data_IF_826865291799
#
_entry.id   IF_826865291799
#
_cell.length_a   1.000
_cell.length_b   1.000
_cell.length_c   1.000
_cell.angle_alpha   90.00
_cell.angle_beta   90.00
_cell.angle_gamma   90.00
#
_symmetry.space_group_name_H-M   'P 1'
#
loop_
_entity.id
_entity.type
_entity.pdbx_description
1 polymer ?
#
# COMPACT_ATOMS: atom_id res chain seq x y z
N UNK A 1 -7.67 -37.28 38.59
CA UNK A 1 -7.47 -36.95 37.11
C UNK A 1 -8.47 -36.67 36.27
N UNK A 2 -8.11 -35.25 35.97
CA UNK A 2 -9.43 -34.84 35.09
C UNK A 2 -8.75 -34.52 33.74
N UNK A 3 -8.73 -35.57 32.51
CA UNK A 3 -8.28 -35.06 31.47
C UNK A 3 -8.57 -33.43 30.69
N UNK A 4 -7.82 -32.83 30.72
CA UNK A 4 -7.83 -31.76 30.01
C UNK A 4 -7.96 -31.84 28.56
N UNK A 5 -9.15 -31.97 27.85
CA UNK A 5 -9.29 -32.33 26.34
C UNK A 5 -9.09 -30.80 25.65
N UNK A 6 -7.53 -30.24 25.34
CA UNK A 6 -7.14 -29.78 24.04
C UNK A 6 -7.63 -29.78 22.79
N UNK A 7 -9.07 -29.21 22.48
CA UNK A 7 -9.46 -29.23 21.03
C UNK A 7 -8.60 -27.92 20.56
N UNK A 8 -7.81 -28.53 19.92
CA UNK A 8 -7.56 -28.74 18.72
C UNK A 8 -8.24 -27.76 17.39
N UNK A 9 -8.81 -26.06 17.33
CA UNK A 9 -9.50 -26.10 16.00
C UNK A 9 -9.04 -26.83 14.84
N UNK A 10 -8.62 -27.86 14.63
CA UNK A 10 -8.38 -28.22 13.19
C UNK A 10 -9.68 -28.02 11.81
N UNK A 11 -9.66 -26.48 11.49
CA UNK A 11 -10.62 -26.40 10.60
C UNK A 11 -10.22 -24.87 10.03
N UNK A 12 -9.33 -24.38 10.50
CA UNK A 12 -8.98 -22.80 10.26
C UNK A 12 -8.42 -23.09 8.79
N UNK A 13 -8.98 -22.36 7.45
CA UNK A 13 -8.69 -22.17 6.35
C UNK A 13 -7.46 -21.78 6.34
N UNK A 14 -6.38 -22.26 5.56
CA UNK A 14 -4.92 -21.90 5.80
C UNK A 14 -4.94 -20.85 4.60
N UNK A 15 -5.47 -19.65 4.89
CA UNK A 15 -5.39 -18.30 4.19
C UNK A 15 -3.81 -17.91 3.44
N UNK A 16 -2.70 -18.68 4.48
CA UNK A 16 -1.37 -17.88 3.90
C UNK A 16 -1.25 -18.69 2.52
N UNK A 17 -1.12 -19.84 2.75
CA UNK A 17 -0.56 -21.10 1.56
C UNK A 17 -1.55 -20.34 0.54
N UNK A 18 -2.35 -19.87 0.23
CA UNK A 18 -2.53 -19.39 -1.39
C UNK A 18 -2.85 -17.36 -1.50
N UNK A 19 -1.50 -17.46 -0.62
CA UNK A 19 -1.40 -15.52 -0.78
C UNK A 19 -0.76 -14.79 -1.22
N UNK A 20 -1.51 -14.04 -2.33
CA UNK A 20 -0.99 -13.71 -3.42
C UNK A 20 0.42 -12.46 -3.25
N UNK A 21 0.62 -12.38 -2.03
CA UNK A 21 1.71 -11.11 -1.46
C UNK A 21 2.84 -11.50 -0.44
N UNK A 22 2.27 -13.06 -0.14
CA UNK A 22 3.52 -14.11 0.73
C UNK A 22 5.03 -13.40 0.97
N UNK A 23 5.32 -13.73 -0.56
CA UNK A 23 6.90 -13.83 -0.84
C UNK A 23 7.24 -12.49 -0.39
N UNK A 24 6.43 -11.25 -0.65
CA UNK A 24 7.02 -9.86 -0.60
C UNK A 24 6.11 -9.00 0.19
N UNK A 25 5.81 -9.75 1.24
CA UNK A 25 4.94 -8.88 2.48
C UNK A 25 5.66 -8.90 3.78
N UNK A 26 5.22 -8.76 5.16
CA UNK A 26 6.38 -9.05 6.17
C UNK A 26 6.47 -10.31 6.97
N UNK A 27 5.63 -11.38 6.20
CA UNK A 27 5.79 -12.94 5.88
C UNK A 27 6.65 -13.91 5.29
N UNK A 28 7.40 -13.25 4.18
CA UNK A 28 7.90 -13.38 3.20
C UNK A 28 9.22 -14.13 3.83
N UNK A 29 9.57 -14.12 4.70
CA UNK A 29 10.62 -14.51 5.79
C UNK A 29 10.45 -15.76 6.50
N UNK A 30 9.38 -16.20 6.75
CA UNK A 30 8.54 -16.81 7.52
C UNK A 30 8.74 -18.36 7.37
N UNK A 31 9.16 -19.49 7.78
CA UNK A 31 8.94 -20.70 7.38
C UNK A 31 7.64 -21.67 7.44
N UNK A 32 7.26 -22.36 7.01
CA UNK A 32 5.95 -22.78 7.29
C UNK A 32 5.25 -23.35 8.46
N UNK A 33 6.29 -23.33 9.74
CA UNK A 33 5.21 -23.24 10.87
C UNK A 33 5.03 -21.91 11.65
N UNK A 34 5.88 -21.52 11.13
CA UNK A 34 5.79 -20.11 11.60
C UNK A 34 4.33 -18.99 10.77
N UNK A 35 4.63 -19.64 9.81
CA UNK A 35 3.12 -19.08 8.88
C UNK A 35 2.02 -19.73 9.90
N UNK A 36 1.82 -20.73 9.70
CA UNK A 36 0.88 -21.67 10.56
C UNK A 36 0.24 -21.07 11.54
N UNK A 37 1.57 -20.72 12.60
CA UNK A 37 0.84 -19.77 13.65
C UNK A 37 0.77 -18.33 13.23
N UNK A 38 1.40 -17.90 12.58
CA UNK A 38 0.54 -15.99 12.04
C UNK A 38 -0.84 -16.20 11.50
N UNK A 39 -0.58 -17.68 10.62
CA UNK A 39 -2.41 -17.75 10.08
C UNK A 39 -3.12 -17.94 11.32
N UNK A 40 -2.82 -18.46 12.69
CA UNK A 40 -3.53 -18.56 13.62
C UNK A 40 -4.29 -17.40 14.48
N UNK A 41 -3.56 -16.52 14.43
CA UNK A 41 -3.67 -15.50 14.96
C UNK A 41 -4.02 -13.92 13.88
N UNK A 42 -4.41 -14.23 12.67
CA UNK A 42 -4.78 -13.31 11.36
C UNK A 42 -6.04 -13.92 11.18
N UNK A 43 -7.10 -12.86 10.58
CA UNK A 43 -8.10 -12.97 10.07
C UNK A 43 -8.04 -12.09 8.47
N UNK A 44 -8.94 -12.82 7.12
CA UNK A 44 -8.85 -11.62 6.50
C UNK A 44 -10.10 -11.14 6.59
N UNK A 45 -9.65 -9.69 6.14
CA UNK A 45 -11.02 -8.98 5.64
C UNK A 45 -10.48 -7.97 4.54
N UNK A 46 -12.10 -7.64 4.00
CA UNK A 46 -12.41 -7.36 2.44
C UNK A 46 -12.91 -5.84 3.25
N UNK A 47 -12.74 -4.30 2.87
CA UNK A 47 -12.85 -3.24 3.03
C UNK A 47 -13.33 -2.98 2.08
N UNK A 48 -14.78 -1.90 1.97
CA UNK A 48 -15.48 -1.30 0.71
C UNK A 48 -14.67 -0.29 0.52
N UNK A 49 -14.40 0.59 -0.84
CA UNK A 49 -14.48 2.07 -1.05
C UNK A 49 -14.90 2.85 -0.22
N UNK A 50 -14.45 3.68 0.56
CA UNK A 50 -14.60 4.72 1.35
C UNK A 50 -14.95 4.28 3.27
N UNK A 51 -14.46 3.15 3.06
CA UNK A 51 -14.28 2.33 4.50
C UNK A 51 -13.21 2.64 5.44
N UNK A 52 -13.12 3.28 6.41
CA UNK A 52 -11.94 3.53 7.19
C UNK A 52 -11.57 2.17 8.11
N UNK A 53 -10.35 1.65 7.86
CA UNK A 53 -9.68 0.81 8.65
C UNK A 53 -9.01 1.48 9.89
N UNK A 54 -8.52 2.21 10.25
CA UNK A 54 -7.68 2.97 11.16
C UNK A 54 -8.26 4.46 11.26
N UNK A 55 -8.50 5.10 12.09
CA UNK A 55 -8.65 6.38 12.71
C UNK A 55 -6.95 6.97 13.20
N UNK A 56 -6.82 8.70 12.87
CA UNK A 56 -5.97 9.05 13.58
C UNK A 56 -6.38 9.33 15.09
N UNK A 57 -4.97 9.12 15.80
CA UNK A 57 -5.04 9.13 17.37
C UNK A 57 -6.12 8.51 18.23
N UNK A 58 -6.87 7.07 17.20
CA UNK A 58 -6.76 6.64 18.20
C UNK A 58 -6.30 4.88 18.83
N UNK A 59 -6.27 4.65 19.51
CA UNK A 59 -5.45 3.50 20.29
C UNK A 59 -5.13 2.63 18.93
N UNK A 60 -3.67 1.91 19.10
CA UNK A 60 -3.40 1.18 17.96
C UNK A 60 -3.71 -0.08 18.64
N UNK A 61 -4.67 -0.78 18.22
CA UNK A 61 -5.38 -1.57 18.94
C UNK A 61 -5.56 -2.74 17.11
N UNK A 62 -4.95 -2.06 16.19
CA UNK A 62 -4.89 -3.38 15.14
C UNK A 62 -3.97 -2.98 14.01
N UNK A 63 -3.32 -4.14 13.47
CA UNK A 63 -2.10 -4.01 12.36
C UNK A 63 -2.26 -4.77 11.63
N UNK A 64 -2.34 -4.62 9.98
CA UNK A 64 -2.64 -5.09 8.75
C UNK A 64 -1.69 -5.54 7.58
N UNK A 65 -1.66 -6.24 7.05
CA UNK A 65 -0.87 -6.36 5.55
C UNK A 65 -2.10 -5.89 4.23
N UNK A 66 -1.60 -5.42 3.52
CA UNK A 66 -2.42 -5.39 2.68
C UNK A 66 -2.32 -6.46 1.37
N UNK A 67 -3.08 -7.02 1.03
CA UNK A 67 -3.26 -8.25 -0.14
C UNK A 67 -4.14 -8.18 -1.31
N UNK A 68 -5.06 -6.70 -1.50
CA UNK A 68 -5.17 -6.50 -2.97
C UNK A 68 -5.93 -5.06 -2.87
N UNK A 69 -6.09 -4.11 -3.42
CA UNK A 69 -6.19 -2.41 -3.37
C UNK A 69 -5.57 -1.85 -3.13
N UNK A 70 -5.75 -0.89 -2.98
CA UNK A 70 -4.87 0.53 -2.42
C UNK A 70 -5.91 1.41 -0.90
N UNK A 71 -5.34 1.52 -0.62
CA UNK A 71 -5.51 2.38 0.41
C UNK A 71 -4.54 4.00 0.77
N UNK A 72 -5.66 4.96 1.14
CA UNK A 72 -5.15 6.43 1.38
C UNK A 72 -4.62 6.22 2.54
N UNK A 73 -3.66 7.18 3.31
CA UNK A 73 -2.85 7.30 4.47
C UNK A 73 -3.19 8.99 4.26
N UNK A 74 -3.87 9.57 5.13
CA UNK A 74 -3.91 10.91 5.69
C UNK A 74 -4.48 11.48 7.59
N UNK A 75 -3.97 12.95 7.28
CA UNK A 75 -4.07 13.15 8.64
C UNK A 75 -4.88 14.43 8.41
N UNK A 76 -5.44 15.44 9.45
CA UNK A 76 -5.67 16.38 9.44
C UNK A 76 -5.45 17.48 10.19
N UNK A 77 -5.53 18.85 9.24
CA UNK A 77 -4.94 20.00 10.09
C UNK A 77 -6.06 20.40 11.17
N UNK A 78 -4.99 20.91 12.25
CA UNK A 78 -5.80 21.77 12.85
C UNK A 78 -7.10 22.44 12.71
N UNK A 79 -7.28 22.97 10.87
CA UNK A 79 -8.54 23.93 10.81
C UNK A 79 -8.85 22.84 9.75
N UNK A 80 -9.28 21.17 10.32
CA UNK A 80 -9.87 20.41 9.23
C UNK A 80 -9.80 20.27 8.03
N UNK A 81 -8.43 20.72 7.89
CA UNK A 81 -8.23 20.12 6.15
C UNK A 81 -7.08 19.02 6.11
N UNK A 82 -7.63 18.08 5.28
CA UNK A 82 -6.97 16.37 4.95
C UNK A 82 -6.13 16.74 4.20
N UNK A 83 -5.10 16.03 4.97
CA UNK A 83 -3.23 15.76 4.07
C UNK A 83 -3.28 14.44 3.86
N UNK A 84 -3.00 14.07 2.43
CA UNK A 84 -3.00 13.00 2.22
C UNK A 84 -0.90 12.70 2.15
N UNK A 85 -1.09 11.99 3.15
CA UNK A 85 0.17 11.41 3.53
C UNK A 85 1.47 10.57 2.37
N UNK A 86 0.65 9.40 2.02
CA UNK A 86 0.79 8.56 0.93
C UNK A 86 -0.23 7.33 0.80
N UNK A 87 -0.20 6.49 -0.13
CA UNK A 87 -0.89 5.23 -0.28
C UNK A 87 -0.08 4.16 -0.24
N UNK A 88 -1.11 3.38 0.44
CA UNK A 88 -0.67 2.13 1.09
C UNK A 88 -1.46 0.85 -0.17
N UNK A 89 0.00 -0.15 -0.75
CA UNK A 89 -0.28 -1.26 -1.65
C UNK A 89 -0.18 -2.25 -1.62
N UNK A 90 -0.48 -3.13 -2.22
CA UNK A 90 -0.06 -4.36 -1.94
C UNK A 90 1.51 -4.79 -1.34
N UNK A 91 1.02 -5.94 -0.35
CA UNK A 91 2.24 -5.82 0.15
C UNK A 91 2.67 -5.00 1.57
N UNK A 92 1.93 -3.58 1.49
CA UNK A 92 2.55 -2.98 2.82
C UNK A 92 1.61 -3.03 3.57
N UNK A 93 2.23 -2.66 5.02
CA UNK A 93 2.30 -3.01 6.42
C UNK A 93 1.51 -1.85 6.86
N UNK A 94 0.56 -1.82 7.66
CA UNK A 94 -0.41 -0.65 8.01
C UNK A 94 -0.65 -1.13 9.80
N UNK A 95 -0.66 0.27 10.20
CA UNK A 95 -0.89 0.30 11.88
C UNK A 95 0.54 0.49 12.28
N UNK A 96 0.64 0.48 13.81
CA UNK A 96 1.69 0.23 15.03
C UNK A 96 1.90 -0.70 15.60
N UNK A 97 2.98 -1.37 15.08
CA UNK A 97 3.32 -2.40 15.98
C UNK A 97 4.01 -1.82 17.29
N UNK A 98 4.30 -2.31 18.39
CA UNK A 98 4.80 -1.71 19.63
C UNK A 98 4.41 -0.37 20.17
N UNK A 99 3.33 0.22 19.32
CA UNK A 99 3.02 1.82 19.58
C UNK A 99 1.51 1.73 20.32
N UNK A 100 1.27 3.00 20.59
CA UNK A 100 0.07 2.77 21.83
C UNK A 100 -1.22 3.50 20.67
N UNK A 101 -0.60 4.58 19.65
CA UNK A 101 -1.74 5.21 19.19
C UNK A 101 -1.60 5.34 17.36
N UNK A 102 -2.16 5.38 16.84
CA UNK A 102 -2.45 5.26 15.71
C UNK A 102 -1.64 6.77 15.15
N UNK A 103 -1.12 6.98 14.32
CA UNK A 103 -0.32 8.69 13.99
C UNK A 103 -1.19 9.21 12.42
N UNK A 104 -2.17 8.04 12.11
CA UNK A 104 -2.90 8.66 10.50
C UNK A 104 -3.91 8.18 10.55
N UNK A 105 -5.00 8.55 9.72
CA UNK A 105 -6.01 7.75 9.26
C UNK A 105 -5.80 7.04 7.97
N UNK A 106 -6.49 6.05 7.69
CA UNK A 106 -6.00 5.27 6.92
C UNK A 106 -7.93 4.45 6.10
N UNK A 107 -7.98 4.81 4.74
CA UNK A 107 -9.32 4.49 4.40
C UNK A 107 -8.98 3.90 3.22
N UNK A 108 -9.72 3.03 2.77
CA UNK A 108 -9.71 2.28 1.36
C UNK A 108 -10.26 3.39 0.13
N UNK A 109 -9.60 2.87 -0.67
CA UNK A 109 -9.83 3.78 -1.97
C UNK A 109 -10.30 3.11 -2.97
N UNK A 110 -10.34 1.49 -3.10
CA UNK A 110 -10.97 0.44 -4.02
C UNK A 110 -11.59 -0.12 -2.94
N UNK A 111 -12.25 -1.63 -3.57
CA UNK A 111 -12.25 -2.72 -2.48
C UNK A 111 -10.84 -3.61 -2.20
N UNK A 112 -10.41 -3.40 -1.07
CA UNK A 112 -9.23 -3.60 -0.36
C UNK A 112 -9.53 -5.42 0.41
N UNK A 113 -8.62 -5.91 0.51
CA UNK A 113 -8.45 -7.33 0.55
C UNK A 113 -6.89 -7.25 2.07
N UNK A 114 -7.22 -7.00 3.05
CA UNK A 114 -6.02 -6.89 4.14
C UNK A 114 -6.40 -8.69 4.95
N UNK A 115 -4.75 -8.50 5.22
CA UNK A 115 -4.90 -9.89 6.82
C UNK A 115 -4.34 -9.02 8.01
N UNK A 116 -5.51 -8.75 8.97
CA UNK A 116 -5.55 -8.12 9.82
C UNK A 116 -5.37 -9.34 11.25
N UNK A 117 -4.78 -8.26 12.01
CA UNK A 117 -4.26 -9.32 13.44
C UNK A 117 -4.48 -7.98 14.88
N UNK A 118 -4.67 -8.32 15.88
CA UNK A 118 -5.16 -8.06 16.69
C UNK A 118 -3.73 -7.78 17.26
N UNK A 119 -3.10 -6.47 17.12
CA UNK A 119 -1.53 -5.81 17.73
C UNK A 119 -1.33 -6.31 18.65
N UNK A 120 -1.69 -6.58 19.94
CA UNK A 120 -0.77 -7.27 21.12
C UNK A 120 -0.39 -9.26 20.77
N UNK A 121 -1.25 -9.53 19.80
CA UNK A 121 -0.96 -10.63 19.39
C UNK A 121 0.34 -10.56 18.59
N UNK A 122 -0.10 -9.71 17.36
CA UNK A 122 1.35 -9.62 16.31
C UNK A 122 2.27 -9.32 17.18
N UNK A 123 2.72 -8.60 18.60
CA UNK A 123 3.57 -7.77 18.87
C UNK A 123 4.25 -9.08 19.73
N UNK A 124 3.62 -9.93 20.00
CA UNK A 124 3.97 -11.18 20.94
C UNK A 124 4.86 -11.80 20.09
N UNK A 125 4.00 -12.62 18.69
CA UNK A 125 4.20 -13.16 17.86
C UNK A 125 5.57 -12.63 17.72
N UNK A 126 5.91 -11.58 17.55
CA UNK A 126 6.76 -10.66 16.64
C UNK A 126 8.55 -11.10 17.22
N UNK A 127 7.99 -10.72 18.94
CA UNK A 127 9.12 -10.78 20.09
C UNK A 127 9.48 -11.99 19.55
N UNK A 128 8.65 -13.30 19.66
CA UNK A 128 9.16 -14.84 19.26
C UNK A 128 9.76 -15.13 18.23
N UNK A 129 9.64 -14.40 17.19
CA UNK A 129 9.86 -14.86 15.56
C UNK A 129 11.13 -13.81 14.88
N UNK A 130 11.98 -13.92 15.30
CA UNK A 130 12.88 -12.02 14.85
C UNK A 130 13.36 -12.53 13.48
N UNK A 131 12.82 -13.67 12.62
CA UNK A 131 13.10 -12.68 10.94
C UNK A 131 11.55 -11.91 11.05
N UNK A 132 10.60 -12.10 11.78
CA UNK A 132 9.68 -11.17 11.52
C UNK A 132 10.00 -10.19 11.61
N UNK A 133 10.33 -9.79 12.54
CA UNK A 133 10.87 -9.05 13.49
C UNK A 133 12.07 -7.56 12.58
N UNK A 134 13.13 -8.20 12.07
CA UNK A 134 14.08 -8.31 10.94
C UNK A 134 13.43 -8.29 9.69
N UNK A 135 12.70 -8.42 9.17
CA UNK A 135 11.76 -8.35 7.58
C UNK A 135 10.82 -6.94 8.33
N UNK A 136 9.67 -6.56 9.46
CA UNK A 136 9.41 -5.35 9.85
C UNK A 136 10.74 -3.88 9.65
N UNK A 137 11.56 -4.43 10.28
CA UNK A 137 12.75 -3.75 10.47
C UNK A 137 13.25 -2.67 9.15
N UNK A 138 13.58 -4.34 7.92
CA UNK A 138 14.02 -3.85 6.62
C UNK A 138 12.78 -3.20 5.82
N UNK A 139 11.38 -3.14 6.12
CA UNK A 139 10.23 -2.47 5.62
C UNK A 139 9.72 -1.25 6.05
N UNK A 140 10.62 -0.88 7.37
CA UNK A 140 10.56 0.44 7.86
C UNK A 140 11.82 1.26 7.13
N UNK A 141 12.64 0.67 7.21
CA UNK A 141 13.61 1.40 6.43
C UNK A 141 13.13 1.57 4.68
N UNK A 142 13.03 1.01 4.31
CA UNK A 142 12.19 1.06 2.71
C UNK A 142 11.42 2.14 2.66
N UNK A 143 10.35 2.37 3.63
CA UNK A 143 9.15 3.38 3.82
C UNK A 143 10.22 4.55 4.36
N UNK A 144 10.85 4.66 5.13
CA UNK A 144 11.80 5.88 5.43
C UNK A 144 12.78 6.32 4.22
N UNK A 145 13.07 5.46 3.26
CA UNK A 145 13.95 6.17 1.97
C UNK A 145 12.32 6.36 0.70
N UNK A 146 11.38 6.23 1.14
CA UNK A 146 10.36 6.05 0.25
C UNK A 146 9.89 7.78 0.71
N UNK A 147 9.36 8.13 2.14
CA UNK A 147 9.47 9.32 2.34
C UNK A 147 10.29 10.07 2.41
N UNK A 148 11.50 10.04 2.12
CA UNK A 148 12.80 10.96 2.00
C UNK A 148 12.26 11.27 0.31
N UNK A 149 12.20 10.45 -0.51
CA UNK A 149 11.92 10.73 -2.05
C UNK A 149 10.69 11.46 -2.09
N UNK A 150 9.80 11.26 -1.49
CA UNK A 150 8.38 12.11 -1.23
C UNK A 150 8.62 13.30 -1.07
N UNK A 151 9.59 13.60 0.16
CA UNK A 151 10.04 15.45 0.28
C UNK A 151 10.93 16.08 -0.34
N UNK A 152 12.13 15.09 -0.92
CA UNK A 152 12.52 15.65 -2.45
C UNK A 152 11.45 16.31 -3.17
N UNK A 153 10.19 14.93 -4.02
CA UNK A 153 9.38 15.43 -4.94
C UNK A 153 8.85 16.66 -4.57
N UNK A 154 7.91 16.51 -3.34
CA UNK A 154 7.38 17.80 -3.27
C UNK A 154 8.15 19.36 -2.78
N UNK A 155 9.05 19.07 -2.24
CA UNK A 155 9.73 20.10 -1.93
C UNK A 155 11.19 21.13 -3.03
N UNK A 156 11.04 20.02 -4.04
CA UNK A 156 11.99 20.48 -5.42
C UNK A 156 11.12 19.96 -6.71
N UNK A 157 10.85 19.26 -7.55
CA UNK A 157 10.22 19.07 -8.56
C UNK A 157 9.33 20.13 -8.78
N UNK A 158 9.32 20.14 -10.03
CA UNK A 158 7.95 20.83 -10.82
C UNK A 158 6.90 20.02 -10.96
N UNK A 159 5.43 20.14 -11.18
CA UNK A 159 4.18 19.88 -11.81
C UNK A 159 4.73 18.72 -12.64
N UNK A 160 5.29 18.36 -13.50
CA UNK A 160 5.80 17.57 -15.00
C UNK A 160 6.74 16.54 -13.99
N UNK A 161 7.38 16.93 -13.52
CA UNK A 161 8.45 15.73 -12.74
C UNK A 161 7.26 15.13 -11.44
N UNK A 162 6.75 15.46 -10.94
CA UNK A 162 5.88 15.33 -9.71
C UNK A 162 4.49 14.06 -10.54
N UNK A 163 4.05 14.34 -11.15
CA UNK A 163 3.53 13.25 -12.34
C UNK A 163 4.29 12.37 -12.89
N UNK A 164 4.84 12.86 -13.19
CA UNK A 164 5.74 11.48 -14.02
C UNK A 164 5.92 10.63 -12.78
N UNK A 165 6.87 10.54 -12.06
CA UNK A 165 7.27 10.34 -10.68
C UNK A 165 6.47 9.59 -9.99
N UNK A 166 5.00 10.42 -10.03
CA UNK A 166 3.95 9.36 -9.38
C UNK A 166 2.99 8.18 -10.43
N UNK A 167 3.16 8.46 -11.55
CA UNK A 167 2.83 7.47 -11.90
C UNK A 167 3.89 6.26 -12.56
N UNK A 168 4.82 6.75 -12.52
CA UNK A 168 5.92 5.32 -12.42
C UNK A 168 6.04 4.50 -11.25
N UNK A 169 5.62 5.45 -9.95
CA UNK A 169 5.72 4.95 -8.84
C UNK A 169 4.64 3.96 -8.93
N UNK A 170 3.02 4.25 -8.94
CA UNK A 170 2.02 3.53 -8.97
C UNK A 170 2.03 2.48 -9.44
N UNK A 171 2.81 2.47 -11.15
CA UNK A 171 2.97 1.70 -12.00
C UNK A 171 3.47 0.21 -11.44
N UNK A 172 4.73 0.41 -10.67
CA UNK A 172 5.86 -0.46 -10.10
C UNK A 172 4.95 -0.99 -8.62
N UNK A 173 4.06 -0.50 -8.19
CA UNK A 173 3.78 -0.68 -7.26
C UNK A 173 2.18 -1.55 -7.29
N UNK A 174 1.77 -1.23 -8.65
CA UNK A 174 0.22 -2.16 -8.86
C UNK A 174 1.09 -3.43 -9.73
N UNK A 175 2.10 -3.92 -10.07
CA UNK A 175 2.55 -4.97 -10.50
C UNK A 175 1.86 -6.51 -10.04
N UNK A 176 1.23 -7.43 -10.26
CA UNK A 176 1.35 -8.44 -9.89
C UNK A 176 2.37 -9.21 -9.95
N UNK A 177 2.60 -10.16 -8.73
CA UNK A 177 3.68 -10.69 -8.41
C UNK A 177 3.34 -12.36 -9.46
N UNK A 178 2.91 -12.15 -10.72
CA UNK A 178 2.31 -13.41 -11.41
C UNK A 178 1.93 -12.45 -12.49
N UNK A 179 2.96 -11.91 -13.54
CA UNK A 179 3.11 -11.21 -14.51
C UNK A 179 4.05 -12.55 -15.69
N UNK A 180 2.75 -13.17 -16.13
CA UNK A 180 3.64 -14.52 -17.46
C UNK A 180 3.02 -13.80 -18.30
N UNK A 181 2.31 -12.60 -18.50
CA UNK A 181 1.81 -12.36 -20.17
C UNK A 181 2.41 -10.32 -20.05
N UNK A 182 3.62 -10.73 -20.16
CA UNK A 182 3.80 -9.06 -21.01
C UNK A 182 3.06 -9.40 -22.39
N UNK A 183 2.21 -8.77 -22.72
CA UNK A 183 1.27 -7.84 -23.51
C UNK A 183 2.71 -7.53 -25.00
N UNK A 184 2.64 -7.97 -25.98
CA UNK A 184 3.90 -7.74 -27.50
C UNK A 184 3.57 -6.27 -27.18
N UNK A 185 4.45 -5.35 -26.53
CA UNK A 185 4.46 -3.72 -26.70
C UNK A 185 4.33 -2.81 -24.91
N UNK A 186 5.24 -2.32 -24.94
CA UNK A 186 6.31 -1.87 -23.49
C UNK A 186 4.85 -0.71 -22.79
N UNK A 187 3.31 -1.04 -23.10
CA UNK A 187 2.80 -0.21 -22.76
C UNK A 187 1.80 -0.79 -21.51
N UNK A 188 2.44 0.08 -20.13
CA UNK A 188 1.46 -0.90 -19.17
C UNK A 188 0.40 -0.01 -18.89
N UNK A 189 -0.48 -0.80 -18.13
CA UNK A 189 -1.54 0.03 -17.92
C UNK A 189 -1.61 -0.39 -16.91
N UNK A 190 -2.32 1.10 -16.15
CA UNK A 190 -2.46 1.47 -14.95
C UNK A 190 -3.80 1.84 -14.78
N UNK A 191 -4.61 1.11 -13.55
CA UNK A 191 -5.82 1.53 -12.86
C UNK A 191 -5.65 2.71 -12.20
N UNK A 192 -5.68 3.80 -12.52
CA UNK A 192 -5.70 4.90 -11.36
C UNK A 192 -6.78 4.85 -9.92
N UNK A 193 -6.82 4.42 -8.77
CA UNK A 193 -8.04 4.63 -8.34
C UNK A 193 -8.53 6.27 -7.65
N UNK A 194 -7.89 6.98 -8.00
CA UNK A 194 -7.54 8.52 -7.37
C UNK A 194 -8.43 9.29 -8.63
N UNK A 195 -9.15 10.05 -8.00
CA UNK A 195 -9.73 11.09 -8.38
C UNK A 195 -8.53 12.47 -9.12
N UNK A 196 -8.87 13.17 -10.12
CA UNK A 196 -7.82 14.27 -10.18
C UNK A 196 -7.37 15.29 -9.35
N UNK A 197 -8.51 15.86 -8.42
CA UNK A 197 -8.67 15.78 -7.12
C UNK A 197 -7.40 15.21 -6.04
N UNK A 198 -7.89 14.25 -5.85
CA UNK A 198 -6.69 13.42 -4.89
C UNK A 198 -5.54 13.51 -5.37
N UNK A 199 -5.15 13.30 -6.71
CA UNK A 199 -3.96 13.28 -7.10
C UNK A 199 -3.03 14.84 -7.01
N UNK A 200 -4.01 15.48 -7.48
CA UNK A 200 -3.70 17.14 -6.80
C UNK A 200 -3.28 16.99 -5.12
N UNK A 201 -4.05 16.64 -4.72
CA UNK A 201 -3.65 17.08 -2.92
C UNK A 201 -2.42 15.72 -2.62
N UNK A 202 -2.70 14.74 -3.16
CA UNK A 202 -1.42 13.96 -3.14
C UNK A 202 0.35 14.89 -3.50
N UNK A 203 0.16 15.64 -4.75
CA UNK A 203 1.21 16.36 -5.40
C UNK A 203 1.73 17.72 -4.48
N UNK A 204 0.47 18.05 -3.92
CA UNK A 204 0.57 19.14 -3.39
C UNK A 204 0.59 20.35 -4.61
N UNK A 205 0.05 19.82 -5.77
CA UNK A 205 -1.01 20.97 -6.43
C UNK A 205 -2.11 21.65 -6.79
N UNK A 206 -3.00 21.92 -7.72
CA UNK A 206 -4.27 22.45 -8.04
C UNK A 206 -4.75 21.35 -9.13
N UNK A 207 -6.11 21.29 -9.32
CA UNK A 207 -6.78 20.55 -10.02
C UNK A 207 -6.24 20.65 -11.36
N UNK A 208 -6.28 21.92 -11.52
CA UNK A 208 -6.30 22.40 -12.72
C UNK A 208 -4.90 21.70 -13.51
N UNK A 209 -3.87 22.37 -12.64
CA UNK A 209 -2.42 21.87 -12.85
C UNK A 209 -2.19 20.74 -13.12
N UNK A 210 -2.50 19.53 -12.74
CA UNK A 210 -2.73 18.00 -12.97
C UNK A 210 -3.30 17.75 -14.11
N UNK A 211 -4.65 18.24 -14.05
CA UNK A 211 -5.19 18.02 -15.60
C UNK A 211 -4.60 18.72 -16.54
N UNK A 212 -3.84 19.97 -16.29
CA UNK A 212 -2.67 20.31 -18.01
C UNK A 212 -1.90 19.14 -17.85
N UNK A 213 -0.98 18.42 -17.16
CA UNK A 213 -0.08 17.78 -17.17
C UNK A 213 -0.08 16.71 -17.62
N UNK A 214 -1.54 16.15 -17.18
CA UNK A 214 -2.29 15.22 -18.13
C UNK A 214 -2.17 14.64 -19.89
N UNK A 215 -2.52 16.24 -20.04
CA UNK A 215 -2.97 16.49 -21.21
C UNK A 215 -2.07 16.56 -22.28
N UNK A 216 -0.92 17.23 -21.29
CA UNK A 216 0.55 17.42 -22.11
C UNK A 216 1.08 16.45 -22.31
N UNK A 217 1.56 15.51 -21.04
CA UNK A 217 1.92 13.89 -21.15
C UNK A 217 1.22 13.18 -22.57
N UNK A 218 -0.06 13.03 -22.51
CA UNK A 218 -1.12 12.65 -23.50
C UNK A 218 -0.63 13.28 -24.99
N UNK A 219 -0.42 14.46 -25.43
CA UNK A 219 -0.40 15.03 -26.76
C UNK A 219 0.88 14.77 -26.87
N UNK A 220 2.22 14.87 -26.02
CA UNK A 220 3.27 14.24 -26.49
C UNK A 220 3.40 12.70 -26.51
N UNK A 221 2.29 11.86 -26.75
CA UNK A 221 2.59 10.07 -26.26
C UNK A 221 3.42 9.70 -25.87
N UNK A 222 3.09 10.09 -24.56
CA UNK A 222 4.21 9.98 -23.49
C UNK A 222 3.11 8.53 -22.63
N UNK A 223 2.08 9.15 -22.63
CA UNK A 223 0.47 8.47 -21.87
C UNK A 223 -0.42 8.16 -22.72
N UNK A 224 -0.99 7.30 -22.91
CA UNK A 224 -2.53 7.22 -23.30
C UNK A 224 -3.60 7.11 -22.28
N UNK A 225 -4.43 7.89 -22.09
CA UNK A 225 -5.74 7.47 -20.81
C UNK A 225 -7.03 7.31 -21.73
N UNK A 226 -7.26 6.12 -21.62
CA UNK A 226 -8.59 5.01 -22.10
C UNK A 226 -10.18 5.44 -21.60
N UNK A 227 -9.56 5.54 -20.47
CA UNK A 227 -10.53 6.27 -19.22
C UNK A 227 -10.56 7.14 -18.46
N UNK A 228 -11.56 7.69 -17.20
CA UNK A 228 -10.93 8.04 -16.54
C UNK A 228 -9.90 7.87 -15.15
N UNK A 229 -10.00 6.23 -14.90
CA UNK A 229 -9.24 5.70 -14.03
C UNK A 229 -8.05 4.87 -14.81
N UNK A 230 -8.25 4.77 -15.78
CA UNK A 230 -7.16 4.33 -16.91
C UNK A 230 -6.00 4.96 -17.78
N UNK A 231 -4.87 4.51 -17.37
CA UNK A 231 -3.64 5.46 -17.57
C UNK A 231 -2.67 4.56 -18.51
N UNK A 232 -2.27 4.95 -19.41
CA UNK A 232 -1.19 3.48 -19.74
C UNK A 232 -0.09 3.96 -20.27
N UNK A 233 1.14 3.98 -19.73
CA UNK A 233 2.45 3.95 -20.00
C UNK A 233 2.93 3.86 -21.19
N UNK A 234 2.88 4.93 -22.43
CA UNK A 234 3.80 4.54 -23.52
C UNK A 234 5.00 4.61 -24.02
N UNK A 235 5.51 5.14 -22.83
CA UNK A 235 6.75 5.70 -23.21
C UNK A 235 7.40 5.66 -21.36
N UNK A 236 8.09 4.74 -21.15
CA UNK A 236 8.27 4.15 -20.12
C UNK A 236 9.65 5.55 -19.73
N UNK A 237 10.86 5.11 -20.63
CA UNK A 237 12.03 6.02 -20.82
C UNK A 237 11.89 7.03 -20.44
N UNK A 238 11.34 7.89 -21.41
CA UNK A 238 11.17 9.14 -21.40
C UNK A 238 10.47 10.04 -19.54
N UNK A 239 9.57 9.11 -19.61
CA UNK A 239 9.20 9.32 -17.88
C UNK A 239 9.96 9.52 -16.74
N UNK A 240 11.06 8.48 -17.14
CA UNK A 240 12.19 8.19 -16.14
C UNK A 240 12.95 9.62 -16.48
N UNK A 241 12.90 9.74 -17.24
CA UNK A 241 14.13 10.87 -17.55
C UNK A 241 13.25 12.15 -17.03
N UNK A 242 12.38 12.58 -17.39
CA UNK A 242 11.30 13.59 -16.79
C UNK A 242 11.17 13.51 -15.15
N UNK A 243 11.23 12.43 -14.52
CA UNK A 243 10.89 11.70 -13.14
C UNK A 243 12.52 12.43 -12.58
N UNK A 244 13.36 12.15 -12.96
CA UNK A 244 14.63 12.21 -12.57
C UNK A 244 15.01 13.73 -12.07
#
# INVERSE_FOLDING_TARGET
MKNMNTRHPSNAVNFCQACAVRNRAICADLDREEIELLNAIGRRKTISPGEQLLWEGDEAILVANVIHGILKLSTHSAEGKEQILGLAYPSDFLGRPFGSTTPYSVEALTEVQVCLFQRADFDRFAREHPRLEHKLLERTLTELDRTRRWMLLLGRMNAEQKLASFLLETADRLEPATCSFVAEGDARVIELPLTRQQIADVLGLTIETVSRQFSRMKNEGLIAIPSRRRVELLDRQRLEVIAA
#
